data_IF_298847260658
#
_entry.id   IF_298847260658
#
_cell.length_a   1.000
_cell.length_b   1.000
_cell.length_c   1.000
_cell.angle_alpha   90.00
_cell.angle_beta   90.00
_cell.angle_gamma   90.00
#
_symmetry.space_group_name_H-M   'P 1'
#
loop_
_entity.id
_entity.type
_entity.pdbx_description
1 polymer ?
#
# COMPACT_ATOMS: atom_id res chain seq x y z
N UNK A 1 -3.17 -1.20 -30.79
CA UNK A 1 -3.25 -0.58 -29.31
C UNK A 1 -4.62 -1.41 -28.81
N UNK A 2 -5.97 -1.43 -29.57
CA UNK A 2 -6.51 -1.96 -28.85
C UNK A 2 -6.65 -3.60 -28.65
N UNK A 3 -6.55 -4.62 -29.75
CA UNK A 3 -6.03 -5.32 -29.68
C UNK A 3 -5.19 -6.09 -28.54
N UNK A 4 -4.10 -5.36 -28.54
CA UNK A 4 -3.20 -5.94 -27.05
C UNK A 4 -3.92 -5.83 -26.17
N UNK A 5 -5.04 -4.99 -25.64
CA UNK A 5 -5.56 -4.96 -24.56
C UNK A 5 -6.42 -6.02 -24.37
N UNK A 6 -7.46 -6.21 -25.21
CA UNK A 6 -8.35 -7.25 -25.17
C UNK A 6 -7.78 -8.75 -24.78
N UNK A 7 -6.38 -9.52 -25.06
CA UNK A 7 -5.73 -10.65 -25.00
C UNK A 7 -4.87 -10.47 -23.48
N UNK A 8 -4.24 -9.25 -23.55
CA UNK A 8 -3.79 -9.26 -21.98
C UNK A 8 -4.89 -9.33 -20.67
N UNK A 9 -6.13 -8.42 -20.92
CA UNK A 9 -7.17 -8.52 -19.98
C UNK A 9 -7.66 -9.70 -20.22
N UNK A 10 -8.02 -10.74 -21.34
CA UNK A 10 -8.45 -12.13 -21.27
C UNK A 10 -7.84 -12.63 -20.53
N UNK A 11 -6.61 -12.77 -20.70
CA UNK A 11 -5.42 -13.82 -20.24
C UNK A 11 -5.85 -13.71 -19.13
N UNK A 12 -5.56 -12.09 -17.94
CA UNK A 12 -5.47 -11.86 -16.90
C UNK A 12 -6.74 -12.83 -15.65
N UNK A 13 -8.01 -12.41 -16.58
CA UNK A 13 -9.05 -12.54 -16.09
C UNK A 13 -9.63 -14.01 -16.43
N UNK A 14 -9.22 -14.69 -17.34
CA UNK A 14 -9.48 -16.11 -17.65
C UNK A 14 -10.66 -15.88 -18.51
N UNK A 15 -11.27 -14.50 -19.07
CA UNK A 15 -12.40 -14.38 -20.04
C UNK A 15 -11.41 -14.73 -21.18
N UNK A 16 -12.86 -15.56 -22.17
CA UNK A 16 -12.69 -15.11 -23.60
C UNK A 16 -12.59 -14.08 -24.09
N UNK A 17 -11.75 -13.72 -25.02
CA UNK A 17 -11.43 -12.42 -25.82
C UNK A 17 -12.47 -12.05 -26.57
N UNK A 18 -12.93 -12.76 -27.48
CA UNK A 18 -14.36 -11.88 -28.10
C UNK A 18 -15.47 -10.94 -27.18
N UNK A 19 -15.45 -11.80 -25.34
CA UNK A 19 -16.37 -10.99 -24.36
C UNK A 19 -15.86 -9.90 -23.89
N UNK A 20 -14.48 -10.00 -23.60
CA UNK A 20 -13.39 -8.72 -23.51
C UNK A 20 -13.70 -7.69 -24.46
N UNK A 21 -13.55 -7.64 -25.80
CA UNK A 21 -13.71 -6.97 -26.86
C UNK A 21 -14.85 -5.95 -27.16
N UNK A 22 -16.11 -6.82 -26.40
CA UNK A 22 -17.30 -5.97 -26.83
C UNK A 22 -17.75 -5.54 -26.04
N UNK A 23 -17.16 -5.92 -24.58
CA UNK A 23 -17.28 -5.16 -23.42
C UNK A 23 -16.69 -3.87 -23.53
N UNK A 24 -15.81 -3.95 -23.88
CA UNK A 24 -14.95 -2.60 -23.82
C UNK A 24 -15.53 -1.77 -24.92
N UNK A 25 -15.96 -2.29 -25.90
CA UNK A 25 -16.85 -1.64 -26.73
C UNK A 25 -18.12 -0.69 -26.08
N UNK A 26 -18.72 -1.40 -25.51
CA UNK A 26 -20.03 -0.85 -24.73
C UNK A 26 -18.99 -0.15 -23.89
N UNK A 27 -18.60 -0.27 -22.92
CA UNK A 27 -17.98 0.81 -22.23
C UNK A 27 -17.24 2.02 -23.04
N UNK A 28 -16.79 2.46 -24.08
CA UNK A 28 -16.25 3.29 -25.05
C UNK A 28 -17.50 3.91 -25.43
N UNK A 29 -18.24 3.71 -25.28
CA UNK A 29 -19.96 3.74 -25.62
C UNK A 29 -20.71 4.66 -24.50
N UNK A 30 -19.77 4.67 -23.64
CA UNK A 30 -20.34 5.15 -22.30
C UNK A 30 -21.56 4.17 -21.67
N UNK A 31 -21.36 3.37 -21.37
CA UNK A 31 -22.17 2.05 -21.02
C UNK A 31 -22.04 2.17 -19.50
N UNK A 32 -22.94 1.79 -18.51
CA UNK A 32 -22.30 2.04 -17.21
C UNK A 32 -22.30 0.48 -16.65
N UNK A 33 -21.52 -0.23 -16.14
CA UNK A 33 -21.49 -1.39 -15.41
C UNK A 33 -22.72 -2.13 -15.29
N UNK A 34 -23.48 -1.24 -14.14
CA UNK A 34 -24.94 -1.87 -14.26
C UNK A 34 -26.14 -2.00 -15.42
N UNK A 35 -25.73 -1.13 -16.10
CA UNK A 35 -26.67 -1.15 -17.69
C UNK A 35 -26.25 -2.26 -18.33
N UNK A 36 -24.55 -2.39 -19.14
CA UNK A 36 -24.57 -3.52 -19.42
C UNK A 36 -24.90 -4.92 -19.07
N UNK A 37 -24.73 -5.32 -17.61
CA UNK A 37 -25.15 -6.71 -16.82
C UNK A 37 -26.61 -6.91 -16.95
N UNK A 38 -27.17 -5.73 -16.95
CA UNK A 38 -29.05 -5.98 -16.91
C UNK A 38 -29.27 -6.32 -18.15
N UNK A 39 -28.72 -5.17 -19.13
CA UNK A 39 -29.71 -5.37 -20.70
C UNK A 39 -28.81 -5.31 -22.02
N UNK A 40 -27.63 -5.45 -21.75
CA UNK A 40 -26.53 -6.18 -22.78
C UNK A 40 -26.13 -7.71 -22.54
N UNK A 41 -26.41 -8.23 -21.75
CA UNK A 41 -25.97 -9.57 -21.41
C UNK A 41 -25.59 -11.03 -22.80
N UNK A 42 -26.87 -10.51 -23.71
CA UNK A 42 -26.37 -11.40 -24.39
C UNK A 42 -24.82 -10.82 -25.77
N UNK A 43 -24.68 -9.66 -25.09
CA UNK A 43 -23.69 -9.09 -26.32
C UNK A 43 -21.86 -9.88 -25.40
N UNK A 44 -22.34 -9.36 -24.11
CA UNK A 44 -20.96 -9.57 -23.49
C UNK A 44 -21.41 -10.83 -23.41
N UNK A 45 -22.14 -12.24 -23.28
CA UNK A 45 -22.49 -13.51 -23.53
C UNK A 45 -22.24 -13.82 -21.60
N UNK A 46 -23.11 -13.06 -21.42
CA UNK A 46 -23.53 -13.34 -20.05
C UNK A 46 -22.78 -12.86 -18.52
N UNK A 47 -21.82 -11.74 -19.38
CA UNK A 47 -20.58 -11.49 -17.88
C UNK A 47 -21.94 -10.75 -16.75
N UNK A 48 -21.16 -10.75 -15.49
CA UNK A 48 -22.03 -9.88 -14.30
C UNK A 48 -21.35 -8.93 -14.09
N UNK A 49 -22.05 -8.12 -12.88
CA UNK A 49 -21.38 -6.69 -12.92
C UNK A 49 -19.99 -7.14 -12.13
N UNK A 50 -19.61 -8.13 -11.43
CA UNK A 50 -18.41 -8.28 -11.36
C UNK A 50 -17.23 -8.16 -12.43
N UNK A 51 -17.16 -9.35 -13.42
CA UNK A 51 -16.28 -9.50 -14.56
C UNK A 51 -16.38 -8.08 -15.17
N UNK A 52 -17.38 -7.61 -15.76
CA UNK A 52 -17.30 -6.51 -16.06
C UNK A 52 -16.93 -5.19 -15.60
N UNK A 53 -17.05 -5.24 -13.96
CA UNK A 53 -15.58 -4.19 -13.26
C UNK A 53 -14.48 -4.82 -13.75
N UNK A 54 -14.07 -5.63 -13.15
CA UNK A 54 -12.77 -6.08 -13.44
C UNK A 54 -12.15 -5.90 -14.59
N UNK A 55 -12.76 -6.06 -15.90
CA UNK A 55 -12.48 -5.71 -17.34
C UNK A 55 -11.88 -3.81 -16.94
N UNK A 56 -12.74 -3.24 -16.93
CA UNK A 56 -12.48 -2.10 -16.66
C UNK A 56 -11.92 -1.32 -16.25
N UNK A 57 -11.49 -2.05 -14.95
CA UNK A 57 -10.51 -1.76 -13.84
C UNK A 57 -9.04 -2.46 -14.70
N UNK A 58 -8.87 -3.30 -15.22
CA UNK A 58 -7.92 -3.70 -16.04
C UNK A 58 -7.79 -2.94 -17.20
N UNK A 59 -8.66 -2.65 -18.02
CA UNK A 59 -8.97 -1.08 -19.26
C UNK A 59 -8.08 0.19 -18.42
N UNK A 60 -8.39 0.40 -17.48
CA UNK A 60 -8.05 1.92 -17.16
C UNK A 60 -6.89 1.44 -16.40
N UNK A 61 -6.03 0.65 -16.62
CA UNK A 61 -4.58 0.31 -15.53
C UNK A 61 -4.04 0.20 -17.07
N UNK A 62 -3.89 -0.52 -17.97
CA UNK A 62 -3.70 -0.67 -19.05
C UNK A 62 -3.45 0.48 -19.80
N UNK A 63 -4.64 1.38 -19.57
CA UNK A 63 -4.63 2.50 -20.51
C UNK A 63 -3.31 3.49 -19.89
N UNK A 64 -3.52 3.69 -19.16
CA UNK A 64 -2.81 4.46 -18.11
C UNK A 64 -1.07 4.31 -17.72
N UNK A 65 -0.77 2.90 -18.02
CA UNK A 65 0.49 2.53 -18.23
C UNK A 65 0.85 3.06 -19.36
N UNK A 66 -0.05 2.96 -20.49
CA UNK A 66 0.37 2.74 -22.27
C UNK A 66 0.83 4.60 -22.17
N UNK A 67 0.38 5.48 -21.42
CA UNK A 67 0.34 6.82 -21.61
C UNK A 67 1.87 7.04 -20.63
N UNK A 68 1.81 6.39 -19.76
CA UNK A 68 2.87 6.34 -18.57
C UNK A 68 4.29 6.22 -19.95
N UNK A 69 4.15 4.67 -20.33
CA UNK A 69 5.05 4.53 -21.96
C UNK A 69 5.54 5.71 -22.67
N UNK A 70 4.31 6.41 -22.93
CA UNK A 70 4.89 7.18 -24.23
C UNK A 70 5.69 8.66 -23.76
N UNK A 71 5.11 8.68 -22.21
CA UNK A 71 5.62 9.84 -21.68
C UNK A 71 7.29 9.06 -21.64
N UNK A 72 7.52 7.97 -20.82
CA UNK A 72 8.92 7.64 -20.87
C UNK A 72 9.65 7.86 -22.18
N UNK A 73 9.36 7.49 -23.13
CA UNK A 73 9.99 7.47 -24.30
C UNK A 73 10.22 8.18 -25.01
N UNK A 74 8.88 9.03 -25.18
CA UNK A 74 9.65 10.74 -25.42
C UNK A 74 10.49 11.54 -24.50
N UNK A 75 10.26 11.20 -23.35
CA UNK A 75 11.54 11.52 -22.21
C UNK A 75 13.11 11.77 -22.77
N UNK A 76 13.34 9.86 -22.96
CA UNK A 76 14.42 9.70 -23.11
C UNK A 76 14.94 9.84 -24.85
N UNK A 77 14.15 9.75 -25.60
CA UNK A 77 14.34 10.72 -27.17
C UNK A 77 14.77 12.14 -26.91
N UNK A 78 14.08 12.68 -25.95
CA UNK A 78 14.83 14.40 -25.80
C UNK A 78 16.09 14.04 -25.35
N UNK A 79 16.81 13.08 -25.01
CA UNK A 79 17.65 13.13 -23.87
C UNK A 79 18.87 12.03 -25.21
N UNK A 80 18.65 11.99 -26.63
CA UNK A 80 19.07 11.32 -27.28
C UNK A 80 19.66 9.85 -27.18
N UNK A 81 18.69 9.02 -25.64
CA UNK A 81 19.67 8.10 -25.01
C UNK A 81 18.77 6.68 -25.60
N UNK A 82 17.74 7.46 -26.57
CA UNK A 82 16.63 5.98 -26.88
C UNK A 82 17.47 4.82 -27.65
N UNK A 83 17.91 3.67 -27.52
CA UNK A 83 18.29 3.21 -28.27
C UNK A 83 16.90 2.05 -28.69
N UNK A 84 17.02 1.16 -29.94
CA UNK A 84 16.03 0.22 -30.47
C UNK A 84 16.12 -1.04 -29.29
N UNK A 85 16.69 -1.20 -28.69
CA UNK A 85 16.71 -2.61 -27.81
C UNK A 85 15.57 -1.84 -26.40
N UNK A 86 16.19 -0.25 -25.47
CA UNK A 86 15.47 -0.10 -25.02
C UNK A 86 14.05 0.10 -25.23
N UNK A 87 13.68 1.13 -26.05
CA UNK A 87 12.54 0.81 -26.94
C UNK A 87 11.28 -0.37 -26.84
N UNK A 88 12.15 -1.21 -27.31
CA UNK A 88 11.46 -2.44 -28.19
C UNK A 88 11.42 -3.29 -26.01
N UNK A 89 12.29 -2.85 -25.18
CA UNK A 89 11.36 -3.55 -23.77
C UNK A 89 10.53 -2.58 -23.26
N UNK A 90 10.28 -1.77 -23.33
CA UNK A 90 9.92 -0.87 -22.86
C UNK A 90 8.53 -0.52 -23.21
N UNK A 91 8.24 -0.96 -24.69
CA UNK A 91 6.93 -1.42 -25.48
C UNK A 91 6.56 -2.65 -25.12
N UNK A 92 7.47 -3.52 -24.70
CA UNK A 92 6.76 -4.95 -24.71
C UNK A 92 6.54 -5.60 -23.41
N UNK A 93 7.40 -4.70 -22.18
CA UNK A 93 6.88 -5.03 -20.80
C UNK A 93 5.38 -4.26 -20.88
N UNK A 94 4.42 -4.99 -19.75
CA UNK A 94 3.68 -4.45 -19.07
C UNK A 94 3.53 -4.39 -17.78
N UNK A 95 4.34 -5.03 -16.99
CA UNK A 95 4.94 -4.39 -15.52
C UNK A 95 5.64 -3.21 -15.51
N UNK A 96 4.67 -2.00 -14.67
CA UNK A 96 4.78 -1.40 -14.26
C UNK A 96 6.32 -0.75 -13.27
N UNK A 97 6.72 -1.68 -12.85
CA UNK A 97 8.12 -1.72 -11.83
C UNK A 97 9.24 -1.83 -12.59
N UNK A 98 8.94 -3.04 -13.76
CA UNK A 98 9.99 -2.64 -14.62
C UNK A 98 10.57 -2.17 -15.63
N UNK A 99 8.97 -0.83 -16.16
CA UNK A 99 9.37 -0.18 -16.80
C UNK A 99 9.63 1.11 -16.33
N UNK A 100 9.33 1.65 -14.98
CA UNK A 100 9.86 2.49 -14.35
C UNK A 100 11.56 2.33 -13.67
N UNK A 101 11.88 0.84 -13.72
CA UNK A 101 13.11 0.94 -13.65
C UNK A 101 14.12 1.11 -14.92
N UNK A 102 13.51 0.34 -16.02
CA UNK A 102 13.94 1.28 -16.90
C UNK A 102 14.13 2.52 -17.27
N UNK A 103 13.36 3.25 -16.75
CA UNK A 103 13.45 4.51 -17.15
C UNK A 103 14.24 5.73 -16.00
N UNK A 104 14.34 4.57 -14.36
CA UNK A 104 15.50 5.38 -13.66
C UNK A 104 16.55 5.97 -13.70
N UNK A 105 17.04 5.53 -14.92
CA UNK A 105 18.43 6.16 -15.21
C UNK A 105 18.10 7.81 -16.08
N UNK A 106 17.25 7.70 -16.56
CA UNK A 106 17.11 8.85 -17.64
C UNK A 106 15.50 10.09 -17.09
N UNK A 107 15.29 9.21 -15.96
CA UNK A 107 14.53 10.39 -14.96
C UNK A 107 14.95 11.55 -14.92
N UNK A 108 14.38 13.15 -15.01
CA UNK A 108 14.92 13.85 -14.78
C UNK A 108 14.93 14.23 -13.45
N UNK A 109 16.49 14.41 -12.64
CA UNK A 109 16.61 14.29 -11.00
C UNK A 109 16.96 15.72 -10.77
N UNK A 110 16.75 16.29 -9.33
CA UNK A 110 16.67 16.92 -8.85
C UNK A 110 18.23 17.17 -8.25
N UNK A 111 18.78 18.09 -8.39
CA UNK A 111 20.44 18.37 -7.64
C UNK A 111 20.74 17.31 -6.64
N UNK A 112 21.34 16.01 -7.14
CA UNK A 112 21.71 14.93 -6.21
C UNK A 112 23.29 14.88 -6.19
N UNK A 113 23.71 14.34 -4.88
CA UNK A 113 25.15 14.41 -4.73
C UNK A 113 25.96 13.59 -5.87
N UNK A 114 25.80 12.85 -6.05
CA UNK A 114 26.17 12.24 -7.82
C UNK A 114 26.42 12.75 -8.99
N UNK A 115 25.54 14.03 -8.75
CA UNK A 115 24.96 15.17 -10.09
C UNK A 115 25.87 16.23 -9.62
N UNK A 116 26.52 16.45 -8.43
CA UNK A 116 27.33 17.70 -7.69
C UNK A 116 28.63 17.57 -8.07
N UNK A 117 28.97 15.73 -7.48
CA UNK A 117 30.47 15.12 -7.97
C UNK A 117 30.53 15.08 -9.34
N UNK A 118 29.56 15.15 -10.02
CA UNK A 118 29.88 15.38 -11.87
C UNK A 118 30.69 16.22 -12.34
N UNK A 119 29.70 17.75 -11.94
CA UNK A 119 29.75 18.75 -12.07
C UNK A 119 31.55 18.89 -11.53
N UNK A 120 31.80 18.59 -10.81
CA UNK A 120 33.13 18.77 -9.92
C UNK A 120 33.66 17.58 -10.56
N UNK A 121 33.94 17.17 -11.88
CA UNK A 121 34.43 16.20 -12.76
C UNK A 121 34.87 15.05 -12.24
N UNK A 122 34.18 14.21 -11.23
CA UNK A 122 34.44 13.09 -10.45
C UNK A 122 34.17 11.86 -11.38
N UNK A 123 33.71 11.95 -12.30
CA UNK A 123 32.94 10.91 -13.09
C UNK A 123 34.05 9.56 -13.73
N UNK A 124 35.55 10.65 -14.18
CA UNK A 124 36.58 9.67 -14.46
C UNK A 124 36.74 8.93 -13.16
N UNK A 125 37.12 9.67 -11.89
CA UNK A 125 37.41 8.83 -11.02
C UNK A 125 36.54 7.79 -10.44
N UNK A 126 35.60 7.89 -10.48
CA UNK A 126 34.11 6.87 -9.82
C UNK A 126 34.28 5.61 -11.12
N UNK A 127 34.78 5.80 -12.35
CA UNK A 127 34.87 4.83 -13.02
C UNK A 127 36.11 3.89 -13.05
N UNK A 128 37.44 5.12 -12.69
CA UNK A 128 38.54 4.08 -12.28
C UNK A 128 37.95 3.34 -11.44
N UNK A 129 37.41 3.77 -10.20
CA UNK A 129 36.90 3.02 -8.54
C UNK A 129 36.32 2.25 -9.22
N UNK A 130 35.32 2.16 -9.91
CA UNK A 130 34.16 0.88 -10.46
C UNK A 130 35.03 -0.47 -11.31
N UNK A 131 35.57 -0.15 -11.75
CA UNK A 131 36.71 -0.79 -12.50
C UNK A 131 37.30 -2.17 -11.24
N UNK A 132 38.09 -1.43 -10.29
CA UNK A 132 38.63 -2.11 -9.37
C UNK A 132 40.51 -2.80 -10.00
N UNK A 133 40.50 -2.07 -10.93
CA UNK A 133 42.04 -2.71 -11.53
C UNK A 133 43.10 -1.82 -10.82
N UNK A 134 42.78 -0.31 -10.45
CA UNK A 134 43.70 0.21 -9.91
C UNK A 134 44.57 -0.07 -8.61
N UNK A 135 46.29 -0.06 -8.84
CA UNK A 135 47.13 -0.37 -7.89
C UNK A 135 47.57 0.58 -7.21
N UNK A 136 47.83 2.05 -7.68
CA UNK A 136 47.78 3.10 -6.72
C UNK A 136 46.74 3.90 -6.49
N UNK A 137 45.49 4.25 -6.06
CA UNK A 137 44.70 4.62 -6.14
C UNK A 137 45.06 5.72 -4.94
N UNK A 138 45.95 6.47 -4.68
CA UNK A 138 46.50 7.72 -3.67
C UNK A 138 47.16 8.40 -4.86
N UNK A 139 48.08 7.83 -5.67
CA UNK A 139 48.56 8.72 -6.88
C UNK A 139 47.49 9.04 -8.08
N UNK A 140 46.35 8.34 -8.25
CA UNK A 140 45.15 8.65 -9.08
C UNK A 140 44.39 9.53 -8.47
N UNK A 141 44.08 10.06 -7.30
CA UNK A 141 43.01 10.74 -7.06
C UNK A 141 43.27 11.52 -6.69
N UNK A 142 45.02 12.44 -6.90
CA UNK A 142 45.89 13.75 -6.79
C UNK A 142 45.87 14.04 -7.82
N UNK A 143 45.55 13.82 -9.28
CA UNK A 143 44.72 14.41 -10.32
C UNK A 143 43.78 14.99 -10.08
N UNK A 144 42.50 14.65 -9.65
CA UNK A 144 41.36 14.89 -9.33
C UNK A 144 41.42 16.18 -8.51
N UNK A 145 42.51 16.30 -7.39
CA UNK A 145 42.28 17.48 -6.65
C UNK A 145 42.25 18.53 -6.75
N UNK A 146 41.64 19.19 -7.32
CA UNK A 146 41.73 20.66 -8.14
C UNK A 146 40.06 21.36 -8.26
N UNK A 147 40.12 22.46 -8.44
CA UNK A 147 39.30 23.43 -8.76
C UNK A 147 38.20 23.40 -7.49
N UNK A 148 37.14 22.47 -7.18
CA UNK A 148 36.57 23.00 -6.03
C UNK A 148 36.65 21.67 -5.35
N UNK A 149 37.29 20.69 -5.46
CA UNK A 149 37.99 19.29 -5.03
C UNK A 149 39.26 19.92 -4.20
N UNK A 150 38.74 19.78 -2.90
CA UNK A 150 40.01 20.40 -1.89
C UNK A 150 40.76 19.12 -1.75
N UNK A 151 40.35 18.08 -1.22
CA UNK A 151 41.42 16.91 -0.76
C UNK A 151 40.89 15.47 -1.45
N UNK A 152 41.95 14.59 -1.03
CA UNK A 152 41.78 13.16 -1.25
C UNK A 152 40.36 12.39 -1.01
N UNK A 153 39.67 12.96 0.14
CA UNK A 153 38.67 12.46 0.72
C UNK A 153 37.43 12.84 0.06
N UNK A 154 37.50 14.33 -0.27
CA UNK A 154 36.30 14.83 -1.21
C UNK A 154 36.18 14.30 -2.10
N UNK A 155 37.44 13.84 -2.99
CA UNK A 155 37.40 13.43 -4.82
C UNK A 155 36.56 11.39 -4.20
N UNK A 156 37.12 10.63 -3.49
CA UNK A 156 36.48 9.54 -3.19
C UNK A 156 35.30 9.64 -2.73
N UNK A 157 34.69 10.65 -2.18
CA UNK A 157 33.27 10.51 -1.40
C UNK A 157 32.70 11.29 -2.91
N UNK A 158 33.03 11.83 -4.03
CA UNK A 158 31.96 12.34 -4.57
C UNK A 158 32.18 11.40 -6.29
N UNK A 159 33.30 10.49 -5.90
CA UNK A 159 33.57 9.14 -6.73
C UNK A 159 32.48 7.98 -6.37
N UNK A 160 32.79 7.78 -4.91
CA UNK A 160 31.53 6.38 -4.16
C UNK A 160 29.61 7.16 -4.12
N UNK A 161 29.55 8.82 -4.01
CA UNK A 161 28.14 8.96 -4.68
C UNK A 161 27.50 8.96 -5.96
N UNK A 162 28.73 9.16 -7.24
CA UNK A 162 28.51 8.66 -8.59
C UNK A 162 28.17 7.11 -8.33
N UNK A 163 28.97 6.48 -7.90
CA UNK A 163 29.10 4.69 -7.83
C UNK A 163 27.67 4.28 -7.34
N UNK A 164 27.02 4.83 -6.02
CA UNK A 164 26.07 4.79 -5.44
C UNK A 164 24.83 4.80 -6.11
N UNK A 165 24.91 6.12 -6.98
CA UNK A 165 24.02 6.44 -8.28
C UNK A 165 23.73 5.10 -9.15
N UNK A 166 25.06 4.76 -9.67
CA UNK A 166 25.15 3.67 -10.78
C UNK A 166 24.47 2.52 -9.96
N UNK A 167 24.62 2.13 -9.20
CA UNK A 167 24.03 0.77 -8.03
C UNK A 167 22.70 0.81 -7.86
N UNK A 168 22.39 2.18 -7.93
CA UNK A 168 21.02 1.93 -7.17
C UNK A 168 19.95 2.12 -8.48
N UNK A 169 20.76 2.48 -9.63
CA UNK A 169 19.76 2.83 -11.37
C UNK A 169 20.10 0.91 -12.01
N UNK A 170 20.99 0.30 -10.98
CA UNK A 170 21.35 -1.55 -11.88
C UNK A 170 20.39 -1.95 -11.69
N UNK A 171 18.89 -2.43 -12.59
CA UNK A 171 18.07 -3.47 -12.29
C UNK A 171 18.24 -4.75 -11.63
N UNK A 172 19.50 -5.53 -12.09
CA UNK A 172 19.95 -6.33 -11.26
C UNK A 172 20.05 -5.99 -9.73
N UNK A 173 20.75 -4.87 -9.43
CA UNK A 173 21.09 -4.79 -7.86
C UNK A 173 19.61 -4.47 -6.99
N UNK A 174 18.65 -3.64 -8.24
CA UNK A 174 16.99 -3.67 -7.62
C UNK A 174 16.25 -4.74 -7.43
N UNK A 175 16.28 -5.45 -8.14
CA UNK A 175 15.68 -6.87 -7.81
C UNK A 175 16.08 -8.06 -7.01
N UNK A 176 17.63 -7.36 -6.49
CA UNK A 176 17.97 -8.21 -5.41
C UNK A 176 17.65 -8.30 -4.36
N UNK A 177 17.65 -6.65 -4.24
CA UNK A 177 17.24 -6.40 -2.62
C UNK A 177 15.76 -6.54 -2.67
N UNK A 178 14.81 -6.39 -3.98
CA UNK A 178 13.04 -6.75 -4.41
C UNK A 178 13.46 -8.21 -3.32
N UNK A 179 14.12 -8.88 -3.72
CA UNK A 179 13.98 -10.76 -3.92
C UNK A 179 13.93 -10.84 -1.88
N UNK A 180 15.08 -10.01 -1.27
CA UNK A 180 15.21 -9.93 0.15
C UNK A 180 13.92 -9.32 1.08
N UNK A 181 13.54 -8.29 -0.04
CA UNK A 181 12.62 -7.82 0.87
C UNK A 181 10.73 -8.67 0.60
N UNK A 182 10.69 -9.22 -0.36
CA UNK A 182 9.83 -10.16 -0.91
C UNK A 182 9.84 -12.00 0.29
N UNK A 183 10.77 -12.08 0.77
CA UNK A 183 11.29 -13.40 1.36
C UNK A 183 11.83 -12.93 3.03
N UNK A 184 12.60 -11.83 3.20
CA UNK A 184 12.45 -12.14 4.67
C UNK A 184 11.99 -10.78 5.62
N UNK A 185 11.75 -9.28 4.53
CA UNK A 185 11.01 -8.26 5.19
C UNK A 185 10.34 -8.49 6.21
N UNK A 186 10.13 -7.94 7.48
CA UNK A 186 9.94 -7.59 8.43
C UNK A 186 9.08 -6.20 8.84
N UNK A 187 7.98 -6.61 9.09
CA UNK A 187 7.18 -4.78 9.32
C UNK A 187 7.30 -4.77 10.51
N UNK A 188 7.56 -3.80 11.27
CA UNK A 188 7.98 -3.13 12.44
C UNK A 188 7.33 -1.88 12.86
N UNK A 189 7.02 -1.59 14.15
CA UNK A 189 6.07 -0.36 14.33
C UNK A 189 6.42 -0.27 15.66
N UNK A 190 6.40 1.12 15.89
CA UNK A 190 6.98 1.81 17.08
C UNK A 190 6.21 3.01 17.50
N UNK A 191 5.68 3.41 18.43
CA UNK A 191 5.01 4.63 19.21
C UNK A 191 5.64 5.73 18.87
N UNK A 192 5.13 6.70 18.73
CA UNK A 192 5.96 8.34 18.09
C UNK A 192 6.16 8.81 19.84
N UNK A 193 7.24 9.01 20.15
CA UNK A 193 7.42 9.55 21.87
C UNK A 193 6.10 10.67 21.94
N UNK A 194 5.94 10.42 23.03
CA UNK A 194 4.36 11.37 23.90
C UNK A 194 3.56 11.45 23.01
N UNK A 195 3.02 10.31 22.38
CA UNK A 195 1.97 9.93 21.56
C UNK A 195 1.49 8.56 22.16
N UNK A 196 1.87 8.12 23.28
CA UNK A 196 1.54 6.74 23.93
C UNK A 196 -0.67 6.71 24.49
N UNK A 197 -0.55 8.38 25.07
CA UNK A 197 -2.30 8.22 25.63
C UNK A 197 -2.79 8.66 24.85
N UNK A 198 -2.69 9.54 23.70
CA UNK A 198 -3.69 9.75 22.37
C UNK A 198 -4.04 8.01 21.65
N UNK A 199 -2.74 7.24 21.65
CA UNK A 199 -2.88 6.63 20.55
C UNK A 199 -2.84 5.31 21.33
N UNK A 200 -3.98 5.05 22.64
CA UNK A 200 -3.97 3.93 23.50
C UNK A 200 -5.10 2.98 22.53
N UNK A 201 -5.56 3.22 21.66
CA UNK A 201 -6.70 2.31 20.37
C UNK A 201 -5.45 1.41 19.68
N UNK A 202 -3.80 1.62 19.97
CA UNK A 202 -3.12 1.26 18.72
C UNK A 202 -1.71 0.58 20.08
N UNK A 203 -2.03 0.55 21.32
CA UNK A 203 -1.70 -0.29 22.27
C UNK A 203 -0.45 -1.29 22.03
N UNK A 204 -1.34 -2.21 21.49
CA UNK A 204 -0.81 -3.93 20.61
C UNK A 204 0.12 -3.16 19.51
N UNK A 205 0.45 -2.37 19.09
CA UNK A 205 1.65 -1.79 17.88
C UNK A 205 2.35 -1.23 18.45
N UNK A 206 2.65 -0.61 19.96
CA UNK A 206 3.68 0.04 20.47
C UNK A 206 4.98 -0.28 19.88
N UNK A 207 5.02 -1.52 20.00
CA UNK A 207 6.60 -2.22 19.75
C UNK A 207 5.64 -3.53 19.39
N UNK A 208 5.66 -3.60 17.79
CA UNK A 208 5.72 -4.60 17.26
C UNK A 208 6.48 -4.81 15.93
N UNK A 209 6.76 -6.22 16.08
CA UNK A 209 7.07 -6.93 14.86
C UNK A 209 6.77 -7.85 14.13
N UNK A 210 6.37 -8.35 12.68
CA UNK A 210 6.00 -9.59 11.99
C UNK A 210 6.84 -9.54 10.96
N UNK A 211 6.76 -10.59 10.34
CA UNK A 211 7.26 -11.26 9.01
C UNK A 211 6.21 -10.56 8.04
N UNK A 212 6.79 -9.39 7.07
CA UNK A 212 5.51 -9.10 5.72
C UNK A 212 4.71 -9.93 5.57
N UNK A 213 5.31 -10.91 4.85
CA UNK A 213 5.11 -12.15 4.18
C UNK A 213 3.29 -13.24 4.68
N UNK A 214 3.41 -12.70 6.32
CA UNK A 214 2.34 -12.97 7.02
C UNK A 214 1.72 -12.39 7.85
N UNK A 215 2.10 -10.82 7.15
CA UNK A 215 1.11 -9.92 8.06
C UNK A 215 -0.22 -10.41 7.88
N UNK A 216 -1.51 -9.80 8.67
CA UNK A 216 -2.50 -10.03 8.69
C UNK A 216 -3.40 -8.97 7.86
N UNK A 217 -3.93 -8.69 6.75
CA UNK A 217 -4.47 -7.48 6.03
C UNK A 217 -4.98 -6.71 7.35
N UNK A 218 -5.73 -6.84 8.10
CA UNK A 218 -6.48 -6.38 9.10
C UNK A 218 -5.35 -5.67 10.37
N UNK A 219 -4.45 -6.32 10.52
CA UNK A 219 -3.11 -5.68 11.07
C UNK A 219 -2.15 -4.30 10.59
N UNK A 220 -2.22 -5.28 9.37
CA UNK A 220 -1.35 -4.17 8.38
C UNK A 220 -2.18 -2.71 7.98
N UNK A 221 -3.35 -2.60 8.07
CA UNK A 221 -4.35 -1.14 7.65
C UNK A 221 -4.73 -0.66 8.93
N UNK A 222 -4.15 -1.27 10.05
CA UNK A 222 -4.34 -0.79 11.85
C UNK A 222 -3.20 0.12 11.96
N UNK A 223 -1.71 -0.60 11.24
CA UNK A 223 -0.49 -0.08 11.53
C UNK A 223 -0.55 1.37 10.36
N UNK A 224 -1.29 1.25 9.04
CA UNK A 224 -0.73 2.43 8.26
C UNK A 224 -2.16 3.29 8.92
N UNK A 225 -3.22 2.65 9.51
CA UNK A 225 -3.64 3.80 9.93
C UNK A 225 -3.33 4.71 11.55
N UNK A 226 -2.68 4.15 12.41
CA UNK A 226 -1.99 4.58 13.41
C UNK A 226 -0.35 5.35 13.07
N UNK A 227 0.11 4.95 11.66
CA UNK A 227 1.16 5.89 10.90
C UNK A 227 0.16 6.86 10.14
N UNK A 228 -1.02 6.81 9.83
CA UNK A 228 -1.59 8.02 9.08
C UNK A 228 -1.77 9.55 10.54
N UNK A 229 -2.53 8.75 11.49
CA UNK A 229 -2.50 9.47 12.44
C UNK A 229 -1.65 10.22 12.99
N UNK A 230 -0.18 9.40 13.01
CA UNK A 230 0.64 10.20 13.50
C UNK A 230 1.15 9.63 14.89
N UNK A 231 0.35 8.46 15.01
CA UNK A 231 0.87 7.83 16.47
C UNK A 231 2.05 6.65 16.50
N UNK A 232 1.90 6.25 15.01
CA UNK A 232 3.00 4.68 15.24
C UNK A 232 4.06 5.48 13.96
N UNK A 233 4.97 4.91 14.05
CA UNK A 233 6.25 4.87 12.90
C UNK A 233 6.13 3.80 12.97
N UNK A 234 6.37 3.55 11.36
CA UNK A 234 5.81 1.94 10.67
C UNK A 234 7.05 1.89 9.91
N UNK A 235 7.70 0.90 9.52
CA UNK A 235 9.10 0.66 8.84
C UNK A 235 9.09 -0.77 8.53
N UNK A 236 9.26 -1.07 6.92
CA UNK A 236 9.64 -2.28 6.41
C UNK A 236 11.03 -2.31 5.99
N UNK A 237 11.64 -3.82 6.15
CA UNK A 237 13.52 -3.99 6.16
C UNK A 237 13.14 -5.23 6.00
N UNK A 238 14.10 -5.59 5.13
CA UNK A 238 14.74 -6.71 5.19
C UNK A 238 15.78 -7.51 6.05
N UNK A 239 16.37 -8.24 6.07
CA UNK A 239 17.69 -9.04 6.58
C UNK A 239 18.55 -7.86 5.84
N UNK A 240 19.25 -7.02 6.49
CA UNK A 240 20.31 -5.80 5.56
C UNK A 240 21.58 -6.55 5.90
N UNK A 241 21.48 -7.37 6.35
CA UNK A 241 23.37 -7.88 6.13
C UNK A 241 23.43 -9.01 5.22
N UNK A 242 22.55 -10.24 5.41
CA UNK A 242 22.29 -11.04 4.18
C UNK A 242 21.91 -10.09 2.39
N UNK A 243 21.24 -8.77 2.51
CA UNK A 243 20.97 -8.36 1.00
C UNK A 243 22.11 -7.67 0.78
N UNK A 244 23.09 -6.84 2.01
CA UNK A 244 24.44 -5.80 1.42
C UNK A 244 25.13 -6.84 1.15
N UNK A 245 25.31 -8.32 1.70
CA UNK A 245 26.10 -9.64 1.20
C UNK A 245 26.10 -10.13 -0.04
N UNK A 246 24.57 -10.18 -0.43
CA UNK A 246 24.57 -10.24 -1.31
C UNK A 246 25.12 -9.18 -2.87
N UNK A 247 24.47 -7.85 -2.75
CA UNK A 247 25.30 -6.61 -3.63
C UNK A 247 26.56 -6.79 -3.65
N UNK A 248 27.23 -6.82 -2.49
CA UNK A 248 29.06 -6.66 -2.38
C UNK A 248 29.19 -8.30 -3.03
N UNK A 249 28.87 -8.76 -3.00
CA UNK A 249 29.45 -10.02 -3.77
C UNK A 249 28.68 -10.08 -5.18
N UNK A 250 28.37 -8.95 -5.90
CA UNK A 250 28.02 -8.70 -7.21
C UNK A 250 28.87 -7.64 -7.76
N UNK A 251 28.92 -6.49 -6.71
CA UNK A 251 30.02 -5.68 -6.72
C UNK A 251 31.13 -5.46 -6.79
N UNK A 252 31.93 -6.36 -5.74
CA UNK A 252 33.12 -6.41 -4.96
C UNK A 252 33.93 -7.26 -5.91
N UNK A 253 34.72 -6.97 -6.30
CA UNK A 253 35.44 -7.99 -7.62
C UNK A 253 36.76 -8.16 -6.56
N UNK A 254 37.19 -7.61 -5.58
CA UNK A 254 38.57 -8.12 -5.01
C UNK A 254 38.95 -7.47 -3.47
N UNK A 255 40.18 -7.78 -2.69
CA UNK A 255 40.36 -7.27 -1.57
C UNK A 255 41.45 -5.78 -1.18
N UNK A 256 41.55 -5.08 -2.21
CA UNK A 256 42.48 -4.12 -2.11
C UNK A 256 41.51 -3.04 -1.87
N UNK A 257 42.16 -1.70 -1.68
CA UNK A 257 41.86 -0.27 -1.31
C UNK A 257 40.35 0.29 -2.42
N UNK A 258 41.06 0.49 -3.45
CA UNK A 258 39.86 0.04 -4.81
C UNK A 258 38.79 -0.47 -4.59
N UNK A 259 38.76 -1.93 -3.82
CA UNK A 259 37.22 -2.54 -3.66
C UNK A 259 36.85 -2.48 -2.64
N UNK A 260 37.51 -1.87 -1.38
CA UNK A 260 36.88 -0.91 -0.06
C UNK A 260 36.11 0.72 -0.70
N UNK A 261 36.32 1.03 -1.48
CA UNK A 261 36.03 2.17 -2.02
C UNK A 261 34.11 1.75 -2.34
N UNK A 262 34.38 0.71 -3.30
CA UNK A 262 33.05 0.10 -3.83
C UNK A 262 32.55 -0.22 -2.84
N UNK A 263 32.83 -0.91 -1.88
CA UNK A 263 31.96 -1.95 -0.94
C UNK A 263 31.17 -0.76 -0.03
N UNK A 264 31.66 0.65 0.06
CA UNK A 264 31.32 1.54 0.92
C UNK A 264 30.40 2.29 0.20
N UNK A 265 30.71 2.12 -0.97
CA UNK A 265 29.46 3.24 -2.63
C UNK A 265 28.27 1.86 -2.59
N UNK A 266 28.52 0.69 -1.68
CA UNK A 266 27.39 -0.72 -1.91
C UNK A 266 26.16 -0.01 -1.22
N UNK A 267 27.26 0.15 0.39
CA UNK A 267 26.22 0.21 1.88
C UNK A 267 25.91 1.54 1.43
N UNK A 268 26.21 2.87 1.34
CA UNK A 268 25.77 3.96 0.76
C UNK A 268 24.75 3.80 -0.10
N UNK A 269 24.96 3.07 -1.17
CA UNK A 269 23.29 2.78 -2.27
C UNK A 269 22.53 1.97 -1.44
N UNK A 270 22.60 1.15 -0.42
CA UNK A 270 21.55 0.59 -0.28
C UNK A 270 20.62 1.25 0.55
N UNK A 271 21.51 1.87 1.89
CA UNK A 271 20.63 2.58 3.23
C UNK A 271 20.08 3.95 2.65
N UNK A 272 21.08 4.69 1.22
CA UNK A 272 20.50 5.85 1.20
C UNK A 272 19.14 6.12 0.12
N UNK A 273 19.35 4.82 -0.81
CA UNK A 273 18.69 5.10 -2.14
C UNK A 273 18.11 3.97 -2.42
N UNK A 274 18.66 2.76 -2.40
CA UNK A 274 17.80 1.55 -2.98
C UNK A 274 16.60 0.72 -1.84
N UNK A 275 16.95 0.54 -0.17
CA UNK A 275 15.92 0.14 0.37
C UNK A 275 14.95 1.01 0.69
N UNK A 276 15.15 2.59 0.91
CA UNK A 276 13.89 3.36 1.15
C UNK A 276 13.23 3.70 0.01
N UNK A 277 13.33 3.39 -1.80
CA UNK A 277 13.17 3.37 -2.60
C UNK A 277 11.96 2.12 -2.96
N UNK A 278 12.78 0.97 -2.20
CA UNK A 278 12.16 -0.30 -2.67
C UNK A 278 11.02 -0.49 -1.56
N UNK A 279 11.49 -0.27 -0.04
CA UNK A 279 10.82 -0.28 1.18
C UNK A 279 9.05 0.66 0.77
N UNK A 280 8.93 1.88 -0.38
CA UNK A 280 7.78 2.44 -0.79
C UNK A 280 7.04 1.28 -1.60
N UNK A 281 7.94 0.77 -2.11
CA UNK A 281 7.52 -0.64 -3.75
C UNK A 281 6.67 -0.95 -2.70
N UNK A 282 7.29 -1.86 -1.51
CA UNK A 282 6.38 -2.82 -0.58
C UNK A 282 5.39 -2.60 0.32
N UNK A 283 5.89 -1.26 0.71
CA UNK A 283 4.63 -0.58 1.07
C UNK A 283 3.06 -0.55 0.69
N UNK A 284 3.42 0.17 -0.46
CA UNK A 284 2.26 0.31 -1.40
C UNK A 284 1.87 -0.72 -1.75
N UNK A 285 2.38 -1.61 -2.16
CA UNK A 285 1.67 -3.11 -3.00
C UNK A 285 1.02 -3.83 -1.84
N UNK A 286 1.69 -3.75 -0.40
CA UNK A 286 1.23 -4.13 0.72
C UNK A 286 -0.10 -3.72 1.12
N UNK A 287 0.10 -2.55 1.40
CA UNK A 287 -1.52 -1.84 1.72
C UNK A 287 -2.42 -1.89 0.32
N UNK A 288 -2.51 -1.67 -0.94
CA UNK A 288 -3.21 -2.21 -1.62
C UNK A 288 -4.16 -4.10 -1.51
N UNK A 289 -3.12 -4.78 -1.54
CA UNK A 289 -3.31 -6.01 -1.29
C UNK A 289 -4.15 -5.97 -0.25
N UNK A 290 -4.08 -5.68 1.01
CA UNK A 290 -4.36 -5.61 2.23
C UNK A 290 -5.94 -4.93 2.01
N UNK A 291 -6.16 -3.71 1.45
CA UNK A 291 -7.21 -3.33 1.06
C UNK A 291 -8.13 -3.58 0.03
N UNK A 292 -8.09 -4.82 -0.81
CA UNK A 292 -8.88 -5.60 -1.86
C UNK A 292 -9.15 -6.77 -0.63
N UNK A 293 -8.38 -7.14 -0.01
CA UNK A 293 -8.73 -8.20 0.80
C UNK A 293 -9.62 -7.82 1.80
N UNK A 294 -9.36 -6.72 2.39
CA UNK A 294 -10.62 -6.05 3.44
C UNK A 294 -11.93 -5.55 2.33
N UNK A 295 -11.79 -5.04 1.45
CA UNK A 295 -12.90 -4.74 0.86
C UNK A 295 -13.63 -6.02 0.38
N UNK A 296 -12.71 -6.86 0.12
CA UNK A 296 -14.15 -8.59 -0.19
C UNK A 296 -14.29 -9.08 0.87
N UNK A 297 -14.06 -8.62 2.55
CA UNK A 297 -14.29 -9.58 3.68
C UNK A 297 -15.58 -8.66 3.96
N UNK A 298 -15.60 -7.32 3.67
CA UNK A 298 -16.94 -6.13 3.86
C UNK A 298 -18.10 -6.63 3.15
N UNK A 299 -17.59 -6.85 1.78
CA UNK A 299 -18.84 -7.15 0.32
C UNK A 299 -19.39 -8.46 0.97
N UNK A 300 -18.71 -9.54 1.47
CA UNK A 300 -19.31 -10.84 1.91
C UNK A 300 -19.89 -10.55 3.14
N UNK A 301 -20.22 -9.76 4.13
CA UNK A 301 -20.16 -9.38 5.10
C UNK A 301 -21.86 -8.70 4.70
N UNK A 302 -21.94 -7.92 3.77
CA UNK A 302 -22.45 -6.74 3.43
C UNK A 302 -23.52 -7.73 3.11
N UNK A 303 -22.95 -8.11 2.06
CA UNK A 303 -24.18 -9.50 0.99
C UNK A 303 -25.09 -10.59 2.35
N UNK A 304 -24.45 -10.85 2.92
CA UNK A 304 -24.69 -11.94 4.10
C UNK A 304 -25.97 -10.71 4.49
N UNK A 305 -25.41 -9.78 5.22
CA UNK A 305 -26.66 -8.79 5.67
C UNK A 305 -27.98 -8.74 5.39
N UNK A 306 -27.67 -7.98 3.85
CA UNK A 306 -28.26 -7.78 2.60
C UNK A 306 -29.80 -9.13 2.73
N UNK A 307 -29.15 -10.49 2.29
CA UNK A 307 -29.90 -11.56 1.94
C UNK A 307 -30.36 -12.05 3.55
N UNK A 308 -30.02 -11.84 4.80
CA UNK A 308 -30.73 -11.92 5.43
C UNK A 308 -32.37 -11.95 5.73
N UNK A 309 -33.15 -13.14 6.10
CA UNK A 309 -34.69 -12.95 6.30
C UNK A 309 -34.68 -11.99 7.21
N UNK A 310 -35.71 -10.61 6.55
CA UNK A 310 -36.30 -9.91 7.40
C UNK A 310 -37.25 -10.51 9.01
N UNK A 311 -36.84 -9.41 9.48
CA UNK A 311 -37.05 -9.70 11.07
C UNK A 311 -38.53 -9.63 11.20
N UNK A 312 -39.36 -9.68 10.24
CA UNK A 312 -40.38 -9.31 10.14
C UNK A 312 -41.44 -8.66 10.94
N UNK A 313 -42.83 -8.12 11.41
CA UNK A 313 -43.42 -7.29 11.94
C UNK A 313 -43.29 -7.53 13.65
N UNK A 314 -42.12 -6.84 14.12
CA UNK A 314 -41.91 -7.13 15.70
C UNK A 314 -42.25 -5.52 16.25
N UNK A 315 -41.62 -5.51 17.76
CA UNK A 315 -41.78 -4.02 18.52
C UNK A 315 -40.39 -4.17 18.66
N UNK A 316 -39.67 -3.29 18.35
CA UNK A 316 -38.11 -3.07 18.39
C UNK A 316 -37.76 -2.28 18.94
N UNK A 317 -36.81 -2.31 19.96
CA UNK A 317 -35.83 -1.55 20.82
C UNK A 317 -34.51 -1.35 19.78
N UNK A 318 -34.27 0.01 19.34
CA UNK A 318 -33.35 0.62 18.49
C UNK A 318 -32.30 1.18 19.30
N UNK A 319 -30.96 0.55 19.11
CA UNK A 319 -30.00 1.25 20.06
C UNK A 319 -28.87 1.60 18.92
N UNK A 320 -28.82 3.14 19.32
CA UNK A 320 -27.57 3.72 18.62
C UNK A 320 -26.80 4.32 19.41
N UNK A 321 -25.36 3.43 19.27
CA UNK A 321 -23.92 3.60 20.18
C UNK A 321 -23.57 4.98 20.05
N UNK A 322 -23.27 5.88 20.81
CA UNK A 322 -22.17 7.11 21.06
C UNK A 322 -21.58 7.41 22.65
N UNK A 323 -20.64 7.68 22.17
CA UNK A 323 -19.74 8.33 23.55
C UNK A 323 -20.02 9.33 23.89
N UNK A 324 -20.23 10.63 23.37
CA UNK A 324 -20.17 11.71 23.44
C UNK A 324 -21.96 12.30 23.64
N UNK A 325 -22.43 11.78 22.72
CA UNK A 325 -23.76 11.86 22.65
C UNK A 325 -25.32 11.07 23.13
N UNK A 326 -24.22 10.36 23.88
CA UNK A 326 -24.75 9.25 24.81
C UNK A 326 -25.43 8.18 23.51
N UNK A 327 -26.42 7.23 24.39
CA UNK A 327 -26.78 5.90 23.28
C UNK A 327 -28.20 6.22 23.08
N UNK A 328 -28.44 6.63 21.84
CA UNK A 328 -30.03 7.28 21.33
C UNK A 328 -30.35 5.75 21.59
N UNK A 329 -32.04 5.60 22.23
CA UNK A 329 -32.94 4.73 22.13
C UNK A 329 -34.06 4.86 21.57
N UNK A 330 -34.59 3.86 20.41
CA UNK A 330 -35.89 4.56 19.98
C UNK A 330 -36.85 3.23 19.95
N UNK A 331 -38.11 2.93 20.70
CA UNK A 331 -38.69 2.12 20.51
C UNK A 331 -39.77 2.15 19.31
N UNK A 332 -40.07 1.46 18.73
CA UNK A 332 -40.82 1.33 17.34
C UNK A 332 -41.99 0.26 17.81
N UNK A 333 -43.30 0.07 17.10
CA UNK A 333 -43.91 -0.79 16.86
C UNK A 333 -43.90 -1.91 15.80
N UNK A 334 -44.88 -2.90 15.87
CA UNK A 334 -44.78 -3.71 14.83
C UNK A 334 -44.73 -2.96 13.09
N UNK A 335 -45.36 -1.75 13.08
CA UNK A 335 -45.35 -1.14 11.62
C UNK A 335 -44.20 0.22 11.72
N UNK A 336 -43.33 -0.29 12.44
CA UNK A 336 -42.28 1.23 12.35
C UNK A 336 -42.76 2.38 12.99
N UNK A 337 -43.75 2.50 13.86
CA UNK A 337 -44.15 3.68 13.82
C UNK A 337 -43.48 4.33 15.44
N UNK A 338 -42.83 4.92 15.29
CA UNK A 338 -42.42 5.93 16.60
C UNK A 338 -42.95 5.88 18.15
N UNK A 339 -42.69 5.00 18.96
CA UNK A 339 -43.72 5.30 20.08
C UNK A 339 -43.13 5.83 21.57
N UNK A 340 -41.73 6.14 21.51
CA UNK A 340 -40.68 6.58 22.47
C UNK A 340 -38.87 7.19 21.70
N UNK A 341 -38.48 7.93 22.15
CA UNK A 341 -36.98 8.18 21.95
C UNK A 341 -36.46 8.68 23.35
N UNK A 342 -35.06 8.44 23.30
CA UNK A 342 -34.83 8.87 24.47
C UNK A 342 -32.95 8.59 24.51
N UNK A 343 -31.56 9.37 25.33
CA UNK A 343 -30.57 9.27 25.84
C UNK A 343 -30.28 8.57 27.03
N UNK A 344 -29.16 7.42 26.45
CA UNK A 344 -28.81 7.15 27.78
C UNK A 344 -27.21 6.95 28.12
N UNK A 345 -26.69 7.47 29.37
CA UNK A 345 -25.30 7.34 29.32
C UNK A 345 -24.44 6.21 29.86
N UNK A 346 -24.14 5.27 29.66
CA UNK A 346 -23.75 3.77 30.25
C UNK A 346 -21.81 3.86 30.26
N UNK A 347 -21.40 5.11 29.12
CA UNK A 347 -20.15 5.72 29.34
C UNK A 347 -19.87 6.48 29.66
N UNK A 348 -18.01 6.61 29.97
CA UNK A 348 -17.59 7.72 30.97
C UNK A 348 -17.89 9.05 29.51
N UNK A 349 -18.05 10.09 29.79
CA UNK A 349 -17.67 10.57 31.45
C UNK A 349 -18.65 9.86 32.34
N UNK A 350 -19.67 10.16 32.12
CA UNK A 350 -20.97 9.86 33.16
C UNK A 350 -21.00 8.48 33.80
N UNK A 351 -20.79 7.24 33.09
CA UNK A 351 -20.40 6.32 33.47
C UNK A 351 -21.57 5.68 34.16
N UNK A 352 -23.07 5.91 33.58
CA UNK A 352 -24.55 5.45 34.62
C UNK A 352 -24.96 4.17 34.00
N UNK A 353 -23.91 2.82 34.54
CA UNK A 353 -24.51 1.56 33.70
C UNK A 353 -25.34 1.33 34.28
N UNK A 354 -25.74 1.41 35.66
CA UNK A 354 -26.78 0.47 36.13
C UNK A 354 -28.25 1.43 35.91
N UNK A 355 -28.45 3.19 35.61
CA UNK A 355 -29.31 3.90 35.28
C UNK A 355 -30.35 3.22 34.14
N UNK A 356 -28.79 2.85 33.03
CA UNK A 356 -29.41 2.40 31.55
C UNK A 356 -30.00 1.88 31.67
N UNK A 357 -29.16 0.19 32.04
CA UNK A 357 -29.80 -0.86 32.04
C UNK A 357 -31.18 -1.34 32.54
N UNK A 358 -31.80 -0.37 33.76
CA UNK A 358 -32.81 -0.21 34.57
C UNK A 358 -33.99 0.38 33.30
N UNK A 359 -33.35 1.60 32.62
CA UNK A 359 -33.91 2.14 31.64
C UNK A 359 -34.40 1.42 30.71
N UNK A 360 -33.45 0.36 29.96
CA UNK A 360 -33.69 -0.37 28.77
C UNK A 360 -34.50 -1.49 29.35
N UNK A 361 -34.54 -1.88 30.58
CA UNK A 361 -35.67 -2.92 31.00
C UNK A 361 -36.77 -2.15 31.31
N UNK A 362 -37.44 -1.01 31.87
CA UNK A 362 -38.31 -0.08 31.82
C UNK A 362 -39.02 -0.49 30.71
N UNK A 363 -38.25 0.06 29.41
CA UNK A 363 -38.33 0.40 27.95
C UNK A 363 -39.23 -1.52 27.23
N UNK A 364 -38.35 -2.08 28.00
CA UNK A 364 -38.83 -3.21 27.26
C UNK A 364 -39.95 -3.66 27.53
N UNK A 365 -40.43 -3.74 29.21
CA UNK A 365 -41.59 -3.99 29.67
C UNK A 365 -42.68 -3.10 29.20
N UNK A 366 -42.67 -1.86 29.15
CA UNK A 366 -43.54 -0.61 29.07
C UNK A 366 -44.35 -0.91 27.71
N UNK A 367 -43.23 -1.43 26.51
CA UNK A 367 -43.73 -1.23 24.77
C UNK A 367 -43.62 -2.68 24.36
N UNK A 368 -43.72 -3.65 25.33
CA UNK A 368 -43.31 -5.22 24.81
C UNK A 368 -42.64 -5.38 23.46
N UNK A 369 -41.63 -5.42 23.90
CA UNK A 369 -40.69 -4.86 22.92
C UNK A 369 -40.28 -6.37 22.64
N UNK A 370 -40.22 -6.81 21.47
CA UNK A 370 -40.07 -8.38 21.18
C UNK A 370 -38.50 -9.02 20.74
N UNK A 371 -37.91 -7.73 20.15
CA UNK A 371 -36.48 -7.45 19.62
C UNK A 371 -35.42 -6.42 20.21
N UNK A 372 -34.20 -6.48 20.19
CA UNK A 372 -33.27 -5.11 20.53
C UNK A 372 -32.51 -5.20 19.24
N UNK A 373 -32.36 -4.12 18.42
CA UNK A 373 -31.49 -4.02 17.60
C UNK A 373 -30.62 -3.18 18.13
N UNK A 374 -29.49 -3.68 17.75
CA UNK A 374 -28.13 -2.47 18.24
C UNK A 374 -27.40 -2.30 17.30
N UNK A 375 -27.04 -0.69 16.79
CA UNK A 375 -26.19 -0.32 15.14
C UNK A 375 -24.69 -0.81 16.52
N UNK A 376 -24.10 -0.95 14.88
CA UNK A 376 -22.53 -1.45 14.75
C UNK A 376 -21.69 0.04 15.26
N UNK A 377 -21.61 0.93 15.43
CA UNK A 377 -21.36 1.79 15.75
C UNK A 377 -20.21 1.80 16.65
N UNK A 378 -19.78 2.69 17.15
CA UNK A 378 -18.46 2.75 18.14
C UNK A 378 -18.84 2.64 19.73
N UNK A 379 -18.64 1.89 20.57
CA UNK A 379 -19.10 1.27 21.19
C UNK A 379 -20.21 -0.21 21.66
N UNK A 380 -20.15 -0.55 20.13
CA UNK A 380 -21.69 -1.75 20.38
C UNK A 380 -20.98 -3.29 20.59
N UNK A 381 -19.91 -3.52 21.00
CA UNK A 381 -19.33 -4.59 21.98
C UNK A 381 -19.65 -4.54 23.47
N UNK A 382 -19.30 -3.48 24.33
CA UNK A 382 -19.67 -3.41 25.54
C UNK A 382 -21.00 -3.69 25.97
N UNK A 383 -22.25 -3.09 24.76
CA UNK A 383 -23.62 -2.88 24.92
C UNK A 383 -24.55 -4.36 24.71
N UNK A 384 -23.91 -4.83 24.15
CA UNK A 384 -24.03 -6.69 24.53
C UNK A 384 -23.86 -7.51 25.85
N UNK A 385 -23.70 -6.67 26.26
CA UNK A 385 -23.32 -6.85 28.32
C UNK A 385 -24.90 -6.01 28.66
N UNK A 386 -25.15 -5.02 28.02
CA UNK A 386 -26.51 -4.77 28.96
C UNK A 386 -27.74 -5.03 27.87
N UNK A 387 -27.70 -5.12 26.77
CA UNK A 387 -28.96 -6.07 26.73
C UNK A 387 -28.91 -7.74 26.95
N UNK A 388 -27.92 -8.51 27.11
CA UNK A 388 -28.04 -9.66 28.06
C UNK A 388 -28.24 -9.44 29.22
N UNK A 389 -28.48 -8.38 30.06
CA UNK A 389 -29.11 -8.21 30.89
C UNK A 389 -30.24 -7.97 31.52
N UNK A 390 -30.49 -7.22 30.31
CA UNK A 390 -32.45 -6.90 30.50
C UNK A 390 -32.91 -7.84 29.79
N UNK A 391 -32.60 -9.22 29.63
CA UNK A 391 -32.67 -10.39 28.67
C UNK A 391 -32.91 -11.53 29.58
N UNK A 392 -31.77 -11.85 30.74
CA UNK A 392 -31.88 -12.70 31.73
C UNK A 392 -32.75 -12.77 32.83
N UNK A 393 -33.74 -11.88 33.10
CA UNK A 393 -34.91 -11.96 33.76
C UNK A 393 -36.14 -12.18 33.30
N UNK A 394 -36.21 -12.96 32.09
CA UNK A 394 -37.33 -13.46 31.32
C UNK A 394 -36.82 -14.99 31.16
N UNK A 395 -37.10 -16.18 32.50
CA UNK A 395 -37.26 -17.38 32.60
C UNK A 395 -38.06 -17.48 33.68
#
# INVERSE_FOLDING_TARGET
MTNVFHTLIARFLQIPEGQVERTIGLLNEGATIPFISRYRKEVTGGLDEVQIGAIKDQLDKLTELSKRKETILATIEEQEKLTPELRKRIEESWDSTEIEDLYLPYKPKRVTKAEIARRKGLEPLAKIVMMQNENNLSARIKSFIKGEVKNAEEALQGARDIIAEWINENESARNTVRNSFAHTAMITSKVIKGKEEEGAKYRDYFDFSEPLNRASSHRLLALRRGEAEGILRVSISPDAESCLDRLNRRFVKGRGEVSEQVATAVDDSFKRLLKPSIETEFSNQSKAKADEEAIRVFAENLRQLLLAPPLGQKRVLGVDPGYRTGCKLVCLDAQGNLLHNEAIFPHPPQNEKGKAAAKVAQLVATYAIDAIAIGNGTASREKHQIGRASCRERV
#
